data_IF_411725506471
#
_entry.id   IF_411725506471
#
_cell.length_a   1.000
_cell.length_b   1.000
_cell.length_c   1.000
_cell.angle_alpha   90.00
_cell.angle_beta   90.00
_cell.angle_gamma   90.00
#
_symmetry.space_group_name_H-M   'P 1'
#
loop_
_entity.id
_entity.type
_entity.pdbx_description
1 polymer ?
#
# COMPACT_ATOMS: atom_id res chain seq x y z
N UNK A 1 -16.08 -3.97 -0.49
CA UNK A 1 -15.38 -3.34 -1.59
C UNK A 1 -15.10 -4.14 -2.46
N UNK A 2 -13.78 -4.88 -2.54
CA UNK A 2 -13.44 -5.47 -3.22
C UNK A 2 -14.47 -6.59 -3.87
N UNK A 3 -15.12 -7.29 -3.36
CA UNK A 3 -15.88 -8.72 -4.04
C UNK A 3 -17.46 -7.75 -4.72
N UNK A 4 -17.08 -6.49 -4.46
CA UNK A 4 -18.42 -5.85 -5.30
C UNK A 4 -17.88 -4.95 -6.60
N UNK A 5 -16.46 -4.40 -6.28
CA UNK A 5 -15.59 -4.34 -7.30
C UNK A 5 -15.58 -5.45 -8.79
N UNK A 6 -15.10 -6.39 -8.19
CA UNK A 6 -15.02 -8.01 -8.81
C UNK A 6 -16.21 -8.16 -9.51
N UNK A 7 -17.73 -8.38 -8.43
CA UNK A 7 -18.81 -8.46 -9.17
C UNK A 7 -19.36 -8.24 -10.07
N UNK A 8 -19.02 -6.68 -10.19
CA UNK A 8 -19.29 -5.09 -11.03
C UNK A 8 -18.27 -5.61 -12.25
N UNK A 9 -16.79 -5.53 -11.95
CA UNK A 9 -16.17 -6.17 -13.47
C UNK A 9 -16.49 -7.35 -14.51
N UNK A 10 -17.15 -8.36 -13.11
CA UNK A 10 -16.97 -9.46 -13.51
C UNK A 10 -18.64 -8.99 -14.83
N UNK A 11 -19.51 -8.64 -14.13
CA UNK A 11 -20.60 -8.49 -14.80
C UNK A 11 -20.87 -7.53 -15.63
N UNK A 12 -19.91 -6.11 -15.58
CA UNK A 12 -19.72 -5.43 -16.69
C UNK A 12 -18.98 -6.43 -18.02
N UNK A 13 -17.87 -6.66 -17.83
CA UNK A 13 -16.71 -8.05 -19.03
C UNK A 13 -18.28 -8.65 -19.42
N UNK A 14 -19.08 -9.50 -19.05
CA UNK A 14 -20.01 -9.88 -19.75
C UNK A 14 -20.98 -9.13 -20.43
N UNK A 15 -21.20 -7.90 -20.20
CA UNK A 15 -22.41 -7.09 -20.95
C UNK A 15 -21.27 -6.35 -22.40
N UNK A 16 -20.19 -6.13 -22.26
CA UNK A 16 -19.49 -5.49 -22.97
C UNK A 16 -19.37 -6.33 -23.95
N UNK A 17 -18.41 -7.72 -23.76
CA UNK A 17 -17.96 -8.45 -24.57
C UNK A 17 -17.95 -9.89 -24.37
N UNK A 18 -19.09 -10.05 -24.08
CA UNK A 18 -19.65 -11.20 -23.97
C UNK A 18 -19.03 -12.60 -23.57
N UNK A 19 -19.35 -13.54 -23.31
CA UNK A 19 -18.79 -14.96 -22.66
C UNK A 19 -17.81 -15.39 -23.07
N UNK A 20 -17.41 -15.07 -23.79
CA UNK A 20 -15.84 -15.61 -24.58
C UNK A 20 -14.93 -14.70 -24.15
N UNK A 21 -14.61 -13.14 -24.28
CA UNK A 21 -14.01 -12.31 -23.40
C UNK A 21 -13.98 -11.87 -21.89
N UNK A 22 -15.16 -12.49 -21.46
CA UNK A 22 -15.29 -12.70 -19.95
C UNK A 22 -14.71 -14.11 -19.11
N UNK A 23 -13.98 -15.17 -20.18
CA UNK A 23 -13.52 -16.08 -19.44
C UNK A 23 -12.10 -15.98 -18.39
N UNK A 24 -11.44 -14.79 -19.79
CA UNK A 24 -9.94 -14.64 -18.95
C UNK A 24 -10.35 -13.34 -18.16
N UNK A 25 -11.39 -12.81 -17.96
CA UNK A 25 -11.62 -11.74 -16.99
C UNK A 25 -12.14 -12.68 -15.22
N UNK A 26 -12.86 -13.82 -15.87
CA UNK A 26 -13.05 -14.64 -14.68
C UNK A 26 -12.02 -14.98 -13.90
N UNK A 27 -10.92 -15.37 -14.62
CA UNK A 27 -9.26 -16.03 -13.83
C UNK A 27 -8.59 -14.72 -13.37
N UNK A 28 -9.16 -13.88 -14.29
CA UNK A 28 -8.57 -12.11 -13.14
C UNK A 28 -9.06 -12.26 -11.88
N UNK A 29 -10.46 -12.65 -11.91
CA UNK A 29 -11.19 -12.18 -10.79
C UNK A 29 -11.05 -13.23 -9.59
N UNK A 30 -10.79 -14.50 -10.03
CA UNK A 30 -10.05 -15.68 -9.47
C UNK A 30 -9.14 -15.22 -8.40
N UNK A 31 -8.16 -15.01 -9.35
CA UNK A 31 -7.06 -14.76 -8.71
C UNK A 31 -6.59 -13.34 -7.77
N UNK A 32 -7.65 -12.74 -8.08
CA UNK A 32 -7.59 -11.52 -7.27
C UNK A 32 -8.34 -11.69 -5.56
N UNK A 33 -9.57 -12.55 -6.07
CA UNK A 33 -10.38 -12.99 -4.93
C UNK A 33 -9.80 -13.77 -3.58
N UNK A 34 -9.03 -14.65 -4.38
CA UNK A 34 -7.74 -15.53 -3.51
C UNK A 34 -6.90 -14.45 -3.66
N UNK A 35 -6.29 -13.19 -3.34
CA UNK A 35 -5.40 -12.83 -3.39
C UNK A 35 -4.02 -13.48 -3.51
N UNK A 36 -4.48 -13.88 -4.84
CA UNK A 36 -2.84 -14.03 -5.65
C UNK A 36 -2.23 -13.62 -6.62
N UNK A 37 -2.60 -12.44 -6.92
CA UNK A 37 -2.42 -11.55 -8.61
C UNK A 37 -0.73 -11.33 -8.21
N UNK A 38 -0.26 -11.27 -7.09
CA UNK A 38 1.15 -10.84 -6.70
C UNK A 38 1.93 -12.18 -7.01
N UNK A 39 1.55 -13.80 -6.81
CA UNK A 39 2.24 -14.40 -7.18
C UNK A 39 1.95 -14.76 -8.53
N UNK A 40 0.86 -14.67 -9.09
CA UNK A 40 0.62 -14.81 -10.41
C UNK A 40 1.60 -14.31 -11.13
N UNK A 41 1.93 -12.91 -11.22
CA UNK A 41 2.86 -11.92 -11.77
C UNK A 41 4.10 -11.94 -11.65
N UNK A 42 4.54 -12.60 -9.92
CA UNK A 42 6.08 -12.67 -9.69
C UNK A 42 6.26 -13.82 -10.51
N UNK A 43 5.29 -14.79 -10.94
CA UNK A 43 5.93 -16.40 -11.13
C UNK A 43 6.06 -16.26 -12.84
N UNK A 44 5.13 -15.07 -13.42
CA UNK A 44 5.26 -14.96 -14.74
C UNK A 44 4.53 -15.81 -14.87
N UNK A 45 3.26 -16.60 -14.17
CA UNK A 45 1.75 -17.76 -15.12
C UNK A 45 1.45 -16.76 -15.16
N UNK A 46 0.70 -15.99 -14.41
CA UNK A 46 -0.54 -14.96 -14.87
C UNK A 46 -0.31 -13.89 -14.65
N UNK A 47 -0.65 -13.01 -15.63
CA UNK A 47 -0.42 -11.34 -15.42
C UNK A 47 -1.96 -11.04 -15.70
N UNK A 48 -3.17 -10.88 -14.47
CA UNK A 48 -4.16 -9.67 -14.92
C UNK A 48 -4.15 -9.07 -14.83
N UNK A 49 -4.95 -8.84 -16.15
CA UNK A 49 -5.33 -7.18 -17.03
C UNK A 49 -5.74 -6.10 -16.28
N UNK A 50 -6.91 -5.51 -16.60
CA UNK A 50 -7.13 -4.60 -15.36
C UNK A 50 -7.75 -4.20 -14.17
N UNK A 51 -7.12 -6.00 -13.80
CA UNK A 51 -7.00 -6.19 -12.00
C UNK A 51 -5.44 -6.17 -11.92
N UNK A 52 -4.60 -5.63 -13.11
CA UNK A 52 -3.42 -5.93 -12.34
C UNK A 52 -3.00 -5.19 -11.31
N UNK A 53 -3.12 -4.28 -11.14
CA UNK A 53 -2.85 -3.27 -9.85
C UNK A 53 -3.16 -4.19 -9.04
N UNK A 54 -4.36 -5.31 -8.22
CA UNK A 54 -4.48 -5.54 -7.52
C UNK A 54 -2.96 -6.58 -6.50
N UNK A 55 -2.08 -6.22 -7.24
CA UNK A 55 -0.92 -6.94 -6.35
C UNK A 55 -0.95 -6.85 -5.10
N UNK A 56 -1.01 -5.42 -5.09
CA UNK A 56 -0.24 -5.35 -3.88
C UNK A 56 -0.91 -4.86 -2.68
N UNK A 57 -2.58 -5.29 -3.20
CA UNK A 57 -3.81 -5.69 -2.50
C UNK A 57 -3.40 -7.07 -2.01
N UNK A 58 -3.05 -8.23 -2.58
CA UNK A 58 -2.41 -9.34 -2.19
C UNK A 58 -1.48 -9.35 -1.79
N UNK A 59 -0.50 -8.47 -1.96
CA UNK A 59 0.48 -8.22 -0.76
C UNK A 59 0.24 -7.74 0.77
N UNK A 60 -0.91 -7.05 0.63
CA UNK A 60 -1.47 -6.72 2.20
C UNK A 60 -2.37 -7.73 3.10
N UNK A 61 -2.83 -8.43 2.23
CA UNK A 61 -3.76 -9.34 2.66
C UNK A 61 -2.48 -11.00 3.27
N UNK A 62 -2.14 -11.16 2.33
CA UNK A 62 -0.91 -11.65 3.29
C UNK A 62 -0.36 -11.48 4.17
N UNK A 63 -0.02 -10.74 4.19
CA UNK A 63 0.37 -9.71 5.40
C UNK A 63 -0.30 -9.75 6.48
N UNK A 64 -1.57 -9.70 6.58
CA UNK A 64 -2.38 -9.40 7.71
C UNK A 64 -2.73 -10.68 8.01
N UNK A 65 -2.53 -11.52 6.89
CA UNK A 65 -2.44 -13.28 7.58
C UNK A 65 -1.33 -13.80 8.46
N UNK A 66 -0.28 -12.99 8.37
CA UNK A 66 0.60 -13.64 9.08
C UNK A 66 1.46 -12.66 10.19
N UNK A 67 1.50 -11.44 9.92
CA UNK A 67 2.06 -10.48 10.74
C UNK A 67 0.99 -10.20 12.13
N UNK A 68 -0.34 -10.43 12.09
CA UNK A 68 -0.81 -9.76 13.08
C UNK A 68 -0.77 -11.08 14.30
N UNK A 69 -0.94 -12.57 13.41
CA UNK A 69 -0.67 -13.59 14.51
C UNK A 69 0.37 -14.33 15.17
N UNK A 70 1.37 -13.87 14.10
CA UNK A 70 3.00 -13.76 14.67
C UNK A 70 3.01 -12.52 15.59
N UNK A 71 2.92 -11.41 15.71
CA UNK A 71 2.82 -10.36 16.90
C UNK A 71 2.30 -10.79 18.24
N UNK A 72 1.04 -11.23 17.91
CA UNK A 72 0.57 -12.16 19.35
C UNK A 72 1.13 -13.39 20.12
N UNK A 73 2.05 -13.83 18.98
CA UNK A 73 3.16 -14.79 19.48
C UNK A 73 4.17 -13.71 20.04
N UNK A 74 4.92 -13.39 19.31
CA UNK A 74 6.02 -12.48 19.66
C UNK A 74 5.69 -11.69 20.86
N UNK A 75 4.31 -10.91 21.67
CA UNK A 75 4.21 -9.96 22.14
C UNK A 75 3.67 -10.76 23.48
N UNK A 76 3.64 -12.40 23.58
CA UNK A 76 3.82 -13.18 24.81
C UNK A 76 5.29 -13.85 25.04
N UNK A 77 6.05 -14.19 23.85
CA UNK A 77 7.44 -15.05 24.32
C UNK A 77 8.84 -14.18 24.31
N UNK A 78 8.44 -12.82 23.51
CA UNK A 78 9.78 -12.04 22.77
C UNK A 78 10.19 -11.30 25.07
N UNK A 79 11.41 -11.15 25.20
CA UNK A 79 11.29 -10.64 26.54
C UNK A 79 11.31 -9.09 26.55
N UNK A 80 11.49 -8.78 25.54
CA UNK A 80 11.09 -7.29 25.28
C UNK A 80 10.47 -6.95 24.24
N UNK A 81 9.68 -5.35 24.00
CA UNK A 81 8.97 -4.81 22.84
C UNK A 81 10.24 -4.19 21.82
N UNK A 82 11.49 -4.13 22.50
CA UNK A 82 12.40 -3.66 21.59
C UNK A 82 13.04 -4.75 20.62
N UNK A 83 13.02 -6.17 21.18
CA UNK A 83 13.36 -7.57 20.79
C UNK A 83 11.97 -7.60 19.23
N UNK A 84 11.05 -7.50 19.77
CA UNK A 84 10.08 -7.30 18.36
C UNK A 84 10.07 -6.31 17.79
N UNK A 85 10.71 -5.25 17.74
CA UNK A 85 11.18 -4.11 16.84
C UNK A 85 12.80 -4.87 16.36
N UNK A 86 13.32 -5.18 16.81
CA UNK A 86 14.86 -5.53 15.73
C UNK A 86 14.43 -6.82 15.45
N UNK A 87 13.28 -7.88 15.59
CA UNK A 87 12.96 -8.81 14.74
C UNK A 87 12.11 -8.13 13.48
N UNK A 88 11.26 -7.27 13.72
CA UNK A 88 10.66 -6.52 12.44
C UNK A 88 11.39 -5.63 11.40
N UNK A 89 12.51 -5.26 12.20
CA UNK A 89 14.12 -5.09 11.43
C UNK A 89 14.57 -6.13 10.65
N UNK A 90 14.83 -7.14 11.44
CA UNK A 90 15.79 -8.20 10.85
C UNK A 90 14.51 -8.07 9.19
N UNK A 91 13.83 -8.77 9.29
CA UNK A 91 12.72 -9.08 8.56
C UNK A 91 12.58 -8.28 7.35
N UNK A 92 12.63 -6.94 7.84
CA UNK A 92 12.45 -5.87 6.59
C UNK A 92 14.15 -5.89 6.40
N UNK A 93 15.26 -6.23 6.37
CA UNK A 93 16.67 -6.13 5.83
C UNK A 93 16.51 -7.19 4.98
N UNK A 94 15.92 -8.28 5.45
CA UNK A 94 16.00 -9.82 4.72
C UNK A 94 15.20 -9.83 3.76
N UNK A 95 14.31 -8.99 3.55
CA UNK A 95 13.23 -9.06 1.96
C UNK A 95 14.22 -7.88 1.02
N UNK A 96 14.35 -6.70 1.48
CA UNK A 96 15.73 -5.92 0.97
C UNK A 96 16.48 -7.20 0.26
N UNK A 97 17.63 -7.53 1.45
CA UNK A 97 18.79 -8.06 1.30
C UNK A 97 18.70 -9.30 0.23
N UNK A 98 17.57 -10.18 -0.21
CA UNK A 98 16.58 -11.23 -0.97
C UNK A 98 16.64 -10.57 -2.08
N UNK A 99 15.59 -9.32 -2.09
CA UNK A 99 15.25 -8.31 -3.45
C UNK A 99 16.83 -7.97 -3.82
N UNK A 100 17.85 -7.64 -3.12
CA UNK A 100 18.96 -7.48 -4.08
C UNK A 100 19.67 -8.78 -4.58
N UNK A 101 20.06 -9.54 -3.76
CA UNK A 101 20.16 -10.92 -4.11
C UNK A 101 19.81 -11.26 -6.02
N UNK A 102 18.51 -11.15 -5.93
CA UNK A 102 17.59 -11.46 -6.55
C UNK A 102 17.73 -11.09 -8.14
N UNK A 103 17.78 -9.75 -7.76
CA UNK A 103 17.96 -8.88 -8.90
C UNK A 103 19.85 -8.87 -9.50
N UNK A 104 20.61 -9.54 -8.66
CA UNK A 104 22.01 -9.28 -8.88
C UNK A 104 22.00 -11.06 -9.68
N UNK A 105 21.18 -11.53 -9.28
CA UNK A 105 21.33 -12.91 -10.03
C UNK A 105 20.21 -13.23 -11.47
N UNK A 106 19.80 -11.85 -11.71
CA UNK A 106 18.76 -11.57 -13.15
C UNK A 106 17.44 -11.95 -12.94
N UNK A 107 17.02 -11.61 -11.82
CA UNK A 107 15.45 -12.09 -11.82
C UNK A 107 14.75 -10.65 -12.63
N UNK A 108 13.64 -11.17 -13.06
CA UNK A 108 12.88 -9.42 -13.83
C UNK A 108 12.36 -8.58 -12.65
N UNK A 109 11.70 -7.72 -13.11
CA UNK A 109 11.41 -6.84 -12.33
C UNK A 109 10.12 -6.74 -11.87
N UNK A 110 9.78 -7.78 -12.27
CA UNK A 110 8.13 -8.01 -11.55
C UNK A 110 8.28 -9.17 -10.58
N UNK A 111 8.82 -9.58 -10.69
CA UNK A 111 9.73 -10.78 -9.73
C UNK A 111 9.92 -9.80 -8.25
N UNK A 112 10.96 -8.89 -8.75
CA UNK A 112 11.53 -8.16 -7.13
C UNK A 112 9.91 -7.14 -7.00
N UNK A 113 9.16 -6.84 -7.79
CA UNK A 113 8.39 -5.72 -7.46
C UNK A 113 6.83 -6.41 -6.63
N UNK A 114 6.37 -7.23 -7.49
CA UNK A 114 5.33 -8.52 -6.83
C UNK A 114 5.60 -9.79 -6.01
N UNK A 115 6.96 -10.22 -5.19
CA UNK A 115 7.25 -10.63 -4.08
C UNK A 115 6.92 -10.24 -2.80
N UNK A 116 5.70 -10.99 -2.06
CA UNK A 116 5.87 -10.55 -0.59
C UNK A 116 7.38 -11.14 -0.13
N UNK A 117 8.18 -11.83 -0.21
CA UNK A 117 9.00 -12.15 0.02
C UNK A 117 10.39 -10.65 -0.42
N UNK A 118 9.98 -9.98 -1.01
CA UNK A 118 10.84 -9.55 -1.62
C UNK A 118 10.27 -7.59 -1.50
N UNK A 119 9.22 -7.24 -0.97
CA UNK A 119 8.48 -6.42 -0.77
C UNK A 119 7.25 -5.53 1.09
N UNK A 120 7.70 -6.87 1.59
CA UNK A 120 7.70 -7.18 2.96
C UNK A 120 8.26 -6.21 3.57
N UNK A 121 9.45 -5.58 3.11
CA UNK A 121 10.13 -4.24 3.76
C UNK A 121 9.72 -3.10 3.81
N UNK A 122 8.87 -2.82 3.47
CA UNK A 122 8.10 -1.09 4.06
C UNK A 122 7.08 -1.46 4.65
N UNK A 123 6.04 -3.10 4.78
CA UNK A 123 5.44 -2.86 5.99
C UNK A 123 5.99 -3.16 7.31
N UNK A 124 7.28 -4.07 7.42
CA UNK A 124 7.95 -4.47 8.38
C UNK A 124 8.72 -3.18 8.96
N UNK A 125 9.04 -1.88 8.30
CA UNK A 125 10.01 -0.96 8.33
C UNK A 125 8.15 -0.30 9.41
N UNK A 126 7.32 -0.12 8.92
CA UNK A 126 6.17 0.96 9.62
C UNK A 126 5.89 -0.20 10.93
N UNK A 127 5.95 -1.85 10.73
CA UNK A 127 5.62 -2.54 12.11
C UNK A 127 6.83 -1.75 13.46
N UNK A 128 7.88 -2.13 12.66
CA UNK A 128 8.57 -2.30 13.86
C UNK A 128 8.39 -0.47 14.09
N UNK A 129 7.87 1.15 13.40
CA UNK A 129 8.10 1.70 13.89
C UNK A 129 6.82 2.40 14.96
N UNK A 130 5.47 1.58 14.32
CA UNK A 130 4.78 1.30 15.08
C UNK A 130 4.64 0.64 16.52
N UNK A 131 5.69 -0.51 16.72
CA UNK A 131 6.26 -1.13 17.83
C UNK A 131 7.44 0.14 19.08
N UNK A 132 7.69 0.91 18.36
CA UNK A 132 8.79 2.07 18.70
C UNK A 132 7.89 2.89 19.41
N UNK A 133 6.96 3.60 18.78
CA UNK A 133 5.88 4.60 18.79
C UNK A 133 4.95 3.81 20.22
N UNK A 134 4.66 2.92 20.24
CA UNK A 134 3.77 2.38 21.12
C UNK A 134 3.88 1.67 22.40
N UNK A 135 5.35 1.85 22.18
CA UNK A 135 6.17 0.80 23.32
C UNK A 135 7.00 1.52 24.06
N UNK A 136 7.00 3.05 24.38
CA UNK A 136 7.59 4.20 25.02
C UNK A 136 8.90 4.00 24.68
N UNK A 137 9.84 3.41 24.14
CA UNK A 137 11.07 2.96 23.42
C UNK A 137 11.49 4.35 23.19
N UNK A 138 11.01 5.22 22.25
CA UNK A 138 11.16 6.31 21.96
C UNK A 138 10.71 7.14 22.64
N UNK A 139 10.73 8.70 22.33
CA UNK A 139 10.23 10.03 23.05
C UNK A 139 8.93 10.02 22.24
N UNK A 140 7.13 10.42 23.08
CA UNK A 140 6.22 10.71 22.27
C UNK A 140 6.17 12.03 22.10
N UNK A 141 7.21 13.00 21.98
CA UNK A 141 6.78 14.14 21.75
C UNK A 141 8.44 14.47 21.24
N UNK A 142 8.67 15.19 20.08
CA UNK A 142 10.17 15.75 19.92
C UNK A 142 10.41 17.39 20.53
N UNK A 143 10.85 17.79 21.23
CA UNK A 143 11.88 18.73 21.79
C UNK A 143 12.94 19.48 21.30
N UNK A 144 13.05 20.42 21.61
CA UNK A 144 14.67 21.19 21.63
C UNK A 144 15.30 20.63 20.16
N UNK A 145 16.57 20.37 20.16
CA UNK A 145 17.26 19.94 19.05
C UNK A 145 16.87 18.83 18.30
N UNK A 146 15.91 17.73 18.65
CA UNK A 146 15.11 16.55 17.88
C UNK A 146 14.24 17.29 17.36
N UNK A 147 13.34 18.20 17.36
CA UNK A 147 12.36 18.69 16.87
C UNK A 147 12.75 19.43 15.99
N UNK A 148 13.91 20.23 15.83
CA UNK A 148 14.58 20.74 14.50
C UNK A 148 15.36 20.08 13.78
N UNK A 149 15.57 19.27 14.00
CA UNK A 149 16.80 17.95 13.30
C UNK A 149 15.58 17.05 12.16
N UNK A 150 14.56 16.67 13.49
CA UNK A 150 12.96 15.87 12.91
C UNK A 150 12.59 16.89 12.04
N UNK A 151 12.04 18.37 11.83
CA UNK A 151 11.39 19.04 10.88
C UNK A 151 12.72 19.32 9.62
N UNK A 152 13.87 19.37 9.78
CA UNK A 152 14.65 19.51 8.44
C UNK A 152 14.23 18.43 7.54
N UNK A 153 14.68 17.16 8.56
CA UNK A 153 14.88 15.71 7.53
C UNK A 153 13.45 15.51 7.51
N UNK A 154 12.69 15.50 7.71
CA UNK A 154 11.13 15.58 7.39
C UNK A 154 11.08 16.11 5.61
N UNK A 155 11.46 17.57 5.97
CA UNK A 155 11.21 18.37 4.57
C UNK A 155 12.28 17.85 3.53
N UNK A 156 13.58 17.59 3.86
CA UNK A 156 14.58 17.20 3.10
C UNK A 156 13.59 15.30 2.67
N UNK A 157 13.49 14.96 3.29
CA UNK A 157 12.93 13.31 3.22
C UNK A 157 11.76 13.14 1.98
N UNK A 158 10.46 14.53 2.41
CA UNK A 158 9.80 15.00 1.05
C UNK A 158 10.38 15.19 -0.15
N UNK A 159 11.50 16.05 0.04
CA UNK A 159 11.95 16.59 -1.19
C UNK A 159 12.58 15.87 -2.01
N UNK A 160 13.27 15.26 -1.53
CA UNK A 160 13.74 13.65 -1.82
C UNK A 160 12.91 12.57 -2.49
N UNK A 161 12.23 12.09 -1.86
CA UNK A 161 10.49 11.00 -2.54
C UNK A 161 10.12 12.13 -3.84
N UNK A 162 9.58 13.56 -3.82
CA UNK A 162 9.05 14.04 -4.91
C UNK A 162 10.09 13.96 -5.82
N UNK A 163 11.43 13.90 -5.16
CA UNK A 163 12.94 14.34 -6.61
C UNK A 163 12.86 12.98 -7.04
N UNK A 164 12.69 11.75 -6.22
CA UNK A 164 12.50 10.06 -7.31
C UNK A 164 10.89 10.33 -7.72
N UNK A 165 10.08 10.72 -7.75
CA UNK A 165 9.06 10.39 -8.19
C UNK A 165 9.03 11.43 -9.73
N UNK A 166 9.60 12.09 -9.89
CA UNK A 166 9.82 12.82 -10.83
C UNK A 166 11.21 12.37 -11.98
N UNK A 167 11.96 12.11 -11.82
CA UNK A 167 13.33 11.83 -11.93
C UNK A 167 13.43 10.49 -12.27
N UNK A 168 13.07 9.22 -11.55
CA UNK A 168 13.51 8.25 -11.64
C UNK A 168 11.93 7.06 -12.21
N UNK A 169 12.76 6.16 -13.29
CA UNK A 169 11.13 5.48 -14.07
C UNK A 169 11.10 4.24 -13.16
N UNK A 170 10.18 3.60 -13.94
CA UNK A 170 10.05 2.38 -13.06
C UNK A 170 10.38 0.91 -13.72
N UNK A 171 10.77 1.45 -15.10
CA UNK A 171 11.91 0.18 -15.51
C UNK A 171 13.11 0.01 -15.04
N UNK A 172 13.90 0.84 -14.32
CA UNK A 172 15.13 1.37 -14.19
C UNK A 172 15.33 -0.07 -12.64
N UNK A 173 16.68 -0.47 -12.80
CA UNK A 173 16.81 -1.71 -11.87
C UNK A 173 17.09 -1.35 -10.57
N UNK A 174 17.66 -0.18 -10.25
CA UNK A 174 18.25 0.84 -9.26
C UNK A 174 17.14 1.32 -8.75
N UNK A 175 15.94 1.45 -8.85
CA UNK A 175 14.70 1.30 -8.18
C UNK A 175 14.55 0.18 -7.27
N UNK A 176 14.88 -1.17 -7.93
CA UNK A 176 14.48 -2.38 -7.11
C UNK A 176 15.60 -2.65 -6.48
N UNK A 177 16.88 -2.27 -6.48
CA UNK A 177 18.33 -2.33 -5.83
C UNK A 177 18.29 -2.08 -4.56
N UNK A 178 17.83 -0.54 -5.06
CA UNK A 178 18.42 0.33 -3.09
C UNK A 178 17.08 1.17 -3.12
N UNK A 179 17.01 2.14 -4.34
CA UNK A 179 15.76 3.34 -3.97
C UNK A 179 14.39 2.83 -3.61
N UNK A 180 13.39 2.00 -3.89
CA UNK A 180 12.36 1.42 -3.02
C UNK A 180 12.77 1.20 -1.24
N UNK A 181 14.13 0.85 -1.37
CA UNK A 181 14.08 0.62 0.77
C UNK A 181 14.42 2.07 1.07
N UNK A 182 15.17 3.12 0.37
CA UNK A 182 15.44 4.33 0.81
C UNK A 182 14.03 5.00 0.62
N UNK A 183 13.49 5.09 -0.65
CA UNK A 183 11.81 5.32 -0.25
C UNK A 183 11.07 5.08 1.36
N UNK A 184 10.70 3.74 1.46
CA UNK A 184 10.04 3.61 2.84
C UNK A 184 11.13 3.61 4.38
N UNK A 185 12.25 4.12 4.21
CA UNK A 185 13.11 4.71 5.04
C UNK A 185 12.76 6.23 5.16
N UNK A 186 12.82 6.85 3.92
CA UNK A 186 12.16 8.52 4.34
C UNK A 186 11.40 8.58 4.46
N UNK A 187 10.10 7.59 4.25
CA UNK A 187 8.52 7.76 4.25
C UNK A 187 8.77 7.55 6.31
N UNK A 188 9.22 6.49 6.67
CA UNK A 188 9.16 6.33 8.04
C UNK A 188 10.03 7.69 8.96
N UNK A 189 10.60 8.51 8.41
CA UNK A 189 11.18 9.54 8.61
C UNK A 189 9.81 10.52 9.10
N UNK A 190 9.07 10.67 7.71
CA UNK A 190 7.84 11.25 7.41
C UNK A 190 6.93 11.19 8.37
N UNK A 191 6.01 9.71 8.38
CA UNK A 191 5.15 9.35 9.55
C UNK A 191 5.96 9.47 11.19
N UNK A 192 7.57 9.19 11.48
CA UNK A 192 7.88 9.44 12.52
C UNK A 192 7.69 10.70 13.25
N UNK A 193 7.94 12.05 12.07
CA UNK A 193 7.89 13.14 12.77
C UNK A 193 6.79 13.72 12.31
N UNK A 194 5.40 13.51 11.86
CA UNK A 194 4.41 13.52 11.62
C UNK A 194 3.61 13.49 13.08
N UNK A 195 3.82 12.06 14.00
CA UNK A 195 3.70 11.83 14.94
C UNK A 195 4.15 12.04 16.21
N UNK A 196 5.45 12.78 16.11
CA UNK A 196 6.49 13.39 17.16
C UNK A 196 6.29 14.63 17.33
N UNK A 197 6.48 15.33 16.57
CA UNK A 197 6.95 16.75 16.06
C UNK A 197 5.67 17.84 15.85
N UNK A 198 4.40 18.19 17.06
CA UNK A 198 3.52 19.02 16.81
C UNK A 198 4.18 20.44 15.55
N UNK A 199 5.26 20.90 15.72
CA UNK A 199 5.53 21.98 14.98
C UNK A 199 5.30 21.76 13.20
N UNK A 200 6.05 20.42 13.06
CA UNK A 200 6.57 20.12 11.51
C UNK A 200 5.49 20.79 10.24
N UNK A 201 6.04 21.41 9.85
CA UNK A 201 5.74 21.59 8.17
C UNK A 201 5.12 20.57 7.36
N UNK A 202 5.80 20.10 7.09
CA UNK A 202 5.19 18.48 6.65
C UNK A 202 3.63 18.27 7.33
N UNK A 203 3.66 18.00 8.63
CA UNK A 203 2.44 17.84 9.13
C UNK A 203 1.53 18.94 8.80
N UNK A 204 1.42 19.71 8.47
CA UNK A 204 0.53 21.10 8.71
C UNK A 204 0.38 21.00 7.19
N UNK A 205 1.01 20.37 6.50
CA UNK A 205 0.51 19.93 4.57
C UNK A 205 -0.48 18.79 4.40
N UNK A 206 0.86 17.70 5.00
CA UNK A 206 -0.59 16.47 4.94
C UNK A 206 -1.64 16.14 6.24
N UNK A 207 -1.58 17.56 6.95
CA UNK A 207 -2.97 17.60 7.63
C UNK A 207 -4.05 18.19 7.12
N UNK A 208 -3.55 19.11 5.63
CA UNK A 208 -4.66 20.05 4.99
C UNK A 208 -6.04 18.99 4.75
N UNK A 209 -6.93 19.66 5.24
CA UNK A 209 -8.36 19.12 5.01
C UNK A 209 -8.73 18.19 4.04
N UNK A 210 -8.81 18.65 2.80
CA UNK A 210 -8.73 18.04 0.98
C UNK A 210 -8.08 16.83 1.16
N UNK A 211 -6.43 17.10 1.71
CA UNK A 211 -5.34 15.75 1.51
C UNK A 211 -5.98 14.25 2.28
N UNK A 212 -6.76 14.53 3.98
CA UNK A 212 -6.87 14.01 4.91
C UNK A 212 -8.21 13.52 4.02
N UNK A 213 -9.29 13.92 3.01
CA UNK A 213 -10.19 13.80 2.91
C UNK A 213 -10.10 12.39 1.41
N UNK A 214 -9.05 12.93 0.65
CA UNK A 214 -8.49 12.40 -0.21
C UNK A 214 -7.96 10.58 0.25
N UNK A 215 -7.24 10.59 1.42
CA UNK A 215 -6.50 9.83 2.25
C UNK A 215 -8.07 8.71 2.74
N UNK A 216 -9.16 9.89 3.05
CA UNK A 216 -10.50 8.48 3.27
C UNK A 216 -10.71 7.76 2.18
N UNK A 217 -10.91 8.83 1.38
CA UNK A 217 -11.48 7.68 -0.01
C UNK A 217 -10.33 6.72 -0.92
N UNK A 218 -8.72 6.75 -0.23
CA UNK A 218 -7.74 6.09 -1.09
C UNK A 218 -7.98 4.48 -1.48
N UNK A 219 -8.71 3.97 -0.69
CA UNK A 219 -8.99 2.69 -1.05
C UNK A 219 -9.76 2.62 -2.50
N UNK A 220 -10.84 3.07 -2.40
CA UNK A 220 -11.84 2.93 -3.35
C UNK A 220 -10.74 4.09 -4.67
N UNK A 221 -10.31 5.08 -4.81
CA UNK A 221 -9.51 5.48 -5.81
C UNK A 221 -8.57 4.46 -6.12
N UNK A 222 -7.89 3.88 -5.41
CA UNK A 222 -6.80 2.99 -5.83
C UNK A 222 -7.57 1.58 -6.67
N UNK A 223 -9.01 1.40 -5.96
CA UNK A 223 -9.53 -0.06 -6.65
C UNK A 223 -10.13 0.23 -8.08
N UNK A 224 -10.62 1.53 -8.21
CA UNK A 224 -11.44 1.91 -9.15
C UNK A 224 -10.23 2.39 -10.41
N UNK A 225 -9.03 3.19 -10.20
CA UNK A 225 -8.33 3.99 -10.79
C UNK A 225 -8.11 2.99 -12.03
N UNK A 226 -7.13 1.88 -11.86
CA UNK A 226 -6.79 1.18 -12.96
C UNK A 226 -7.64 0.72 -13.89
N UNK A 227 -9.12 -0.11 -13.20
CA UNK A 227 -9.41 -0.41 -14.66
C UNK A 227 -10.35 0.20 -15.28
N UNK A 228 -10.67 1.73 -14.96
CA UNK A 228 -11.10 2.53 -15.86
C UNK A 228 -10.29 3.11 -16.51
N UNK A 229 -8.92 3.34 -15.94
CA UNK A 229 -8.08 4.20 -17.24
C UNK A 229 -7.36 2.92 -18.42
N UNK A 230 -7.43 1.55 -17.67
CA UNK A 230 -7.64 0.19 -18.90
C UNK A 230 -9.02 0.24 -20.12
N UNK A 231 -9.91 0.35 -19.28
CA UNK A 231 -11.37 -0.18 -20.08
C UNK A 231 -11.18 1.52 -21.49
N UNK A 232 -11.10 2.40 -21.04
CA UNK A 232 -10.87 3.80 -21.45
C UNK A 232 -9.78 3.83 -22.77
N UNK A 233 -8.67 2.92 -22.06
CA UNK A 233 -7.58 2.80 -23.28
C UNK A 233 -8.02 1.92 -24.52
N UNK A 234 -8.55 0.76 -23.75
CA UNK A 234 -8.84 -0.30 -24.90
C UNK A 234 -10.43 0.54 -25.67
N UNK A 235 -11.04 1.15 -25.17
CA UNK A 235 -12.18 2.30 -26.27
C UNK A 235 -11.48 3.06 -26.79
N UNK A 236 -10.22 2.94 -27.15
CA UNK A 236 -9.56 4.05 -28.38
C UNK A 236 -9.37 5.56 -27.47
N UNK A 237 -9.61 6.19 -25.98
CA UNK A 237 -9.42 7.14 -25.70
C UNK A 237 -8.09 7.97 -25.69
N UNK A 238 -8.12 9.29 -25.87
CA UNK A 238 -6.43 9.45 -25.75
C UNK A 238 -6.10 9.85 -23.95
N UNK A 239 -4.44 10.02 -24.37
CA UNK A 239 -4.26 9.86 -23.14
C UNK A 239 -4.38 11.19 -22.20
N UNK A 240 -4.68 12.44 -22.77
CA UNK A 240 -5.46 13.35 -21.95
C UNK A 240 -6.72 13.06 -21.54
N UNK A 241 -7.71 12.30 -22.21
CA UNK A 241 -8.76 11.84 -22.14
C UNK A 241 -8.49 11.37 -20.69
N UNK A 242 -7.86 10.28 -20.77
CA UNK A 242 -7.78 9.16 -19.92
C UNK A 242 -7.53 9.92 -18.94
N UNK A 243 -6.53 10.51 -18.56
CA UNK A 243 -6.29 11.14 -16.94
C UNK A 243 -6.99 12.57 -16.77
N UNK A 244 -7.81 13.26 -17.67
CA UNK A 244 -8.64 14.23 -17.11
C UNK A 244 -10.28 13.31 -16.77
N UNK A 245 -10.55 13.02 -17.50
CA UNK A 245 -12.05 12.19 -17.65
C UNK A 245 -12.35 10.93 -16.22
N UNK A 246 -11.00 10.07 -16.99
CA UNK A 246 -10.57 9.38 -16.20
C UNK A 246 -10.32 9.60 -14.20
N UNK A 247 -9.65 10.45 -14.40
CA UNK A 247 -9.32 10.58 -13.00
C UNK A 247 -10.66 11.04 -12.48
N UNK A 248 -11.41 12.26 -13.18
CA UNK A 248 -12.99 12.47 -12.50
C UNK A 248 -14.08 11.36 -12.32
N UNK A 249 -14.02 10.32 -13.43
CA UNK A 249 -14.96 9.24 -13.55
C UNK A 249 -14.46 8.51 -11.85
N UNK A 250 -13.25 8.14 -12.00
CA UNK A 250 -12.61 7.77 -10.62
C UNK A 250 -12.81 8.24 -9.39
N UNK A 251 -12.89 9.59 -9.51
CA UNK A 251 -13.12 9.94 -8.14
C UNK A 251 -14.36 9.65 -7.58
N UNK A 252 -15.64 10.51 -8.83
CA UNK A 252 -17.29 10.33 -8.98
C UNK A 252 -17.15 8.92 -8.06
N UNK A 253 -16.88 7.33 -8.84
CA UNK A 253 -17.11 6.25 -8.36
C UNK A 253 -16.37 5.57 -7.50
N UNK A 254 -15.24 6.13 -6.96
CA UNK A 254 -14.44 6.32 -5.26
C UNK A 254 -15.63 6.88 -3.99
N UNK A 255 -15.63 7.92 -4.54
CA UNK A 255 -16.97 8.48 -3.29
C UNK A 255 -18.14 7.85 -3.36
N UNK A 256 -18.66 7.51 -4.36
CA UNK A 256 -20.03 6.90 -4.43
C UNK A 256 -19.79 5.29 -3.79
N UNK A 257 -18.51 4.58 -4.16
CA UNK A 257 -18.36 3.32 -3.08
C UNK A 257 -17.99 3.41 -1.61
N UNK A 258 -17.18 4.40 -1.76
CA UNK A 258 -17.08 5.19 -0.29
C UNK A 258 -18.40 5.36 1.32
N UNK A 259 -19.34 6.22 0.45
CA UNK A 259 -20.69 6.49 1.20
C UNK A 259 -21.71 5.41 1.16
N UNK A 260 -21.75 4.38 -0.39
CA UNK A 260 -22.89 3.09 -0.35
C UNK A 260 -21.88 2.05 0.02
N UNK A 261 -20.82 1.80 -0.01
CA UNK A 261 -20.49 0.37 0.42
C UNK A 261 -19.45 0.84 2.09
N UNK A 262 -18.43 1.43 1.70
CA UNK A 262 -17.40 0.95 2.81
C UNK A 262 -17.79 2.02 4.21
N UNK A 263 -18.66 3.23 4.19
CA UNK A 263 -19.03 3.83 5.44
C UNK A 263 -20.06 3.11 5.60
N UNK A 264 -20.93 2.22 5.43
CA UNK A 264 -21.92 0.85 6.14
C UNK A 264 -21.27 0.06 6.62
N UNK A 265 -20.12 -0.76 5.53
CA UNK A 265 -19.57 -1.74 6.64
C UNK A 265 -18.48 -1.22 7.64
N UNK A 266 -17.86 -0.41 7.68
CA UNK A 266 -17.09 0.74 8.70
C UNK A 266 -17.68 0.93 10.38
N UNK A 267 -19.30 1.10 9.53
CA UNK A 267 -20.23 1.48 10.88
C UNK A 267 -21.02 0.34 11.28
N UNK A 268 -20.71 -0.87 10.56
CA UNK A 268 -21.32 -2.43 11.33
C UNK A 268 -19.94 -2.35 11.96
N UNK A 269 -18.89 -3.01 11.81
CA UNK A 269 -17.60 -3.08 12.24
C UNK A 269 -17.80 -2.22 13.88
N UNK A 270 -17.92 -1.06 13.81
CA UNK A 270 -17.61 0.06 14.95
C UNK A 270 -18.92 -0.54 15.96
N UNK A 271 -20.08 -1.48 15.48
CA UNK A 271 -20.66 -2.23 16.64
C UNK A 271 -20.93 -3.49 17.08
N UNK A 272 -19.51 -4.26 16.10
CA UNK A 272 -19.75 -5.80 16.44
C UNK A 272 -18.13 -5.61 17.35
N UNK A 273 -17.47 -4.78 16.79
CA UNK A 273 -16.40 -4.11 17.92
C UNK A 273 -16.74 -4.49 19.36
N UNK A 274 -16.48 -5.73 20.40
CA UNK A 274 -17.40 -5.88 21.87
C UNK A 274 -15.89 -4.23 22.30
N UNK A 275 -17.09 -3.88 22.71
CA UNK A 275 -17.01 -2.80 24.12
C UNK A 275 -16.48 -3.52 25.73
N UNK A 276 -15.17 -3.64 25.55
CA UNK A 276 -14.58 -4.46 27.31
C UNK A 276 -14.65 -2.80 28.03
N UNK A 277 -16.11 -2.69 27.93
CA UNK A 277 -16.44 -2.01 29.65
C UNK A 277 -17.00 -2.32 30.34
N UNK A 278 -17.53 -3.76 30.87
CA UNK A 278 -18.15 -4.58 31.59
C UNK A 278 -17.48 -5.79 32.09
N UNK A 279 -16.08 -5.98 32.50
CA UNK A 279 -15.68 -6.39 33.63
C UNK A 279 -14.46 -5.95 34.65
#
# INVERSE_FOLDING_TARGET
ALLLMLLFYSGFSVAVWGFAGAKSRLVDSLITLFYMSNWARALGIHAPNELGHTWSLSIEEQFYAIWPPLLLVLLRKAPTRLTIALIALALAVSAWMLRWYLGMAGATTTRLFNGLDTRADALMIGCMLGILLSSNLIPRKAEGAMSRILSIASVVSLSVLVGIAFIEHWWDPVMYYWLLFVVELLTAILIFDCFTNPPSIVRIIVSFQPLVWIGVISYGLYLWHYPIFTLMREAGYDWKQIITAGTLLTFVIAILSYFLLERPFLKLKKRLEFRPDHL
#
